data_IF_711561059868
#
_entry.id   IF_711561059868
#
_cell.length_a   1.000
_cell.length_b   1.000
_cell.length_c   1.000
_cell.angle_alpha   90.00
_cell.angle_beta   90.00
_cell.angle_gamma   90.00
#
_symmetry.space_group_name_H-M   'P 1'
#
loop_
_entity.id
_entity.type
_entity.pdbx_description
1 polymer ?
#
# COMPACT_ATOMS: atom_id res chain seq x y z
N UNK A 1 -20.32 -13.23 4.76
CA UNK A 1 -19.26 -12.37 3.96
C UNK A 1 -18.16 -12.77 3.90
N UNK A 2 -17.49 -12.77 2.54
CA UNK A 2 -16.38 -13.28 2.37
C UNK A 2 -15.08 -12.10 3.03
N UNK A 3 -14.30 -12.59 4.15
CA UNK A 3 -13.53 -11.93 4.59
C UNK A 3 -12.47 -11.79 3.93
N UNK A 4 -11.37 -10.27 3.60
CA UNK A 4 -11.35 -9.83 2.72
C UNK A 4 -9.33 -9.23 3.70
N UNK A 5 -8.65 -9.87 2.73
CA UNK A 5 -6.94 -8.88 3.20
C UNK A 5 -6.96 -7.73 2.22
N UNK A 6 -6.71 -6.96 2.74
CA UNK A 6 -6.09 -5.35 1.82
C UNK A 6 -4.84 -5.17 1.77
N UNK A 7 -3.70 -5.14 1.39
CA UNK A 7 -2.61 -4.33 0.69
C UNK A 7 -2.37 -3.03 0.59
N UNK A 8 -2.15 -2.01 1.08
CA UNK A 8 -2.68 -0.58 0.74
C UNK A 8 -0.71 -0.31 0.61
N UNK A 9 -0.69 -0.05 -0.37
CA UNK A 9 0.97 0.91 -0.87
C UNK A 9 0.65 2.30 -1.57
N UNK A 10 1.70 3.10 -1.55
CA UNK A 10 1.93 4.25 -2.13
C UNK A 10 2.88 5.24 -1.52
N UNK A 11 2.77 6.04 -2.38
CA UNK A 11 3.62 7.37 -1.94
C UNK A 11 3.64 8.01 -0.65
N UNK A 12 4.14 9.04 0.28
CA UNK A 12 3.71 9.28 1.33
C UNK A 12 2.44 10.85 0.93
N UNK A 13 2.01 11.30 1.69
CA UNK A 13 0.70 12.02 1.64
C UNK A 13 -0.20 11.32 0.78
N UNK A 14 -0.51 10.26 0.23
CA UNK A 14 -1.79 9.99 -0.58
C UNK A 14 -2.40 9.05 0.29
N UNK A 15 -3.21 9.69 1.41
CA UNK A 15 -4.19 9.26 2.50
C UNK A 15 -4.21 7.44 3.07
N UNK A 16 -3.05 6.73 2.62
CA UNK A 16 -3.02 5.27 2.86
C UNK A 16 -3.79 5.50 4.61
N UNK A 17 -3.26 5.79 4.97
CA UNK A 17 -3.48 5.76 6.93
C UNK A 17 -5.52 6.14 7.00
N UNK A 18 -5.32 7.20 6.54
CA UNK A 18 -7.16 7.64 6.09
C UNK A 18 -7.85 6.27 5.95
N UNK A 19 -7.33 5.64 4.31
CA UNK A 19 -8.05 5.32 3.38
C UNK A 19 -8.20 3.52 4.43
N UNK A 20 -6.84 3.16 5.06
CA UNK A 20 -6.87 2.23 6.06
C UNK A 20 -8.01 1.95 7.07
N UNK A 21 -7.94 3.33 7.89
CA UNK A 21 -9.09 3.16 9.01
C UNK A 21 -10.54 3.30 8.36
N UNK A 22 -10.81 3.77 7.61
CA UNK A 22 -12.33 3.29 6.66
C UNK A 22 -11.91 2.13 6.46
N UNK A 23 -11.30 1.57 5.50
CA UNK A 23 -11.90 -0.20 5.66
C UNK A 23 -12.03 -0.64 6.61
N UNK A 24 -10.95 -0.75 6.98
CA UNK A 24 -11.42 -1.26 8.83
C UNK A 24 -12.49 -1.03 10.11
N UNK A 25 -13.10 0.32 9.75
CA UNK A 25 -14.51 0.41 10.11
C UNK A 25 -16.03 -0.45 9.14
N UNK A 26 -15.10 -0.23 8.28
CA UNK A 26 -16.40 -0.92 7.05
C UNK A 26 -16.73 -2.55 7.07
N UNK A 27 -15.13 -2.63 6.96
CA UNK A 27 -15.02 -4.05 7.27
C UNK A 27 -14.86 -4.82 8.66
N UNK A 28 -14.69 -4.07 9.67
CA UNK A 28 -14.41 -4.63 11.53
C UNK A 28 -13.71 -5.11 11.06
N UNK A 29 -11.81 -4.91 10.65
CA UNK A 29 -11.06 -5.85 10.14
C UNK A 29 -9.49 -4.77 11.10
N UNK A 30 -8.65 -5.91 11.30
CA UNK A 30 -7.45 -5.00 11.67
C UNK A 30 -6.63 -4.40 11.06
N UNK A 31 -6.10 -3.35 11.55
CA UNK A 31 -4.89 -2.86 10.71
C UNK A 31 -3.63 -3.12 11.28
N UNK A 32 -2.79 -3.74 10.26
CA UNK A 32 -1.28 -3.73 10.23
C UNK A 32 -0.28 -2.74 9.76
N UNK A 33 0.11 -1.70 10.73
CA UNK A 33 0.61 -0.43 10.07
C UNK A 33 2.50 -1.15 9.91
N UNK A 34 3.48 -1.70 8.58
CA UNK A 34 4.79 -1.45 8.88
C UNK A 34 5.31 -0.58 8.79
N UNK A 35 6.80 -0.19 9.48
CA UNK A 35 7.05 0.81 9.30
C UNK A 35 8.78 0.88 9.57
N UNK A 36 9.59 1.72 8.97
CA UNK A 36 10.99 1.67 9.10
C UNK A 36 12.01 1.59 10.20
N UNK A 37 12.46 0.58 10.70
CA UNK A 37 13.44 0.22 11.69
C UNK A 37 14.23 0.67 11.27
N UNK A 38 15.52 0.97 12.39
CA UNK A 38 16.93 1.15 12.09
C UNK A 38 17.31 -0.38 12.24
N UNK A 39 16.86 -1.01 13.32
CA UNK A 39 17.09 -2.77 13.70
C UNK A 39 16.69 -3.29 12.58
N UNK A 40 17.66 -3.83 11.51
CA UNK A 40 17.28 -4.92 10.72
C UNK A 40 16.60 -5.72 10.61
N UNK A 41 16.73 -6.36 12.32
CA UNK A 41 16.02 -7.83 12.09
C UNK A 41 14.93 -8.02 12.20
N UNK A 42 14.49 -6.63 13.37
CA UNK A 42 13.31 -6.34 13.71
C UNK A 42 12.32 -5.98 12.44
N UNK A 43 13.29 -4.96 11.71
CA UNK A 43 12.73 -4.49 10.11
C UNK A 43 12.15 -5.58 8.99
N UNK A 44 12.67 -6.43 9.27
CA UNK A 44 13.28 -7.59 8.25
C UNK A 44 11.80 -8.81 9.43
N UNK A 45 11.97 -8.65 10.64
CA UNK A 45 10.72 -9.68 11.11
C UNK A 45 9.47 -9.33 10.93
N UNK A 46 9.23 -7.81 10.73
CA UNK A 46 7.76 -7.51 10.78
C UNK A 46 7.23 -7.99 9.43
N UNK A 47 8.17 -7.67 8.17
CA UNK A 47 7.69 -8.09 6.66
C UNK A 47 7.29 -9.97 6.74
N UNK A 48 8.01 -10.71 7.76
CA UNK A 48 8.24 -12.33 8.15
C UNK A 48 6.07 -12.29 8.53
N UNK A 49 6.53 -11.44 9.31
CA UNK A 49 5.16 -11.73 10.22
C UNK A 49 3.86 -11.43 9.25
N UNK A 50 3.89 -10.30 8.55
CA UNK A 50 2.47 -9.96 7.74
C UNK A 50 2.68 -10.90 6.59
N UNK A 51 3.39 -11.42 6.14
CA UNK A 51 4.07 -12.81 5.15
C UNK A 51 3.04 -13.97 5.45
N UNK A 52 3.33 -14.81 6.51
CA UNK A 52 3.00 -15.67 7.87
C UNK A 52 1.28 -15.11 7.89
N UNK A 53 1.02 -14.42 7.98
CA UNK A 53 -0.26 -13.75 8.55
C UNK A 53 -1.51 -14.05 7.38
N UNK A 54 -0.87 -13.61 5.63
CA UNK A 54 -1.75 -13.73 4.48
C UNK A 54 -1.48 -14.99 4.32
N UNK A 55 -0.38 -15.81 4.27
CA UNK A 55 -0.50 -17.79 4.58
C UNK A 55 -1.52 -17.92 4.89
N UNK A 56 -1.46 -18.13 6.51
CA UNK A 56 -2.67 -18.73 7.61
C UNK A 56 -4.07 -18.10 7.04
N UNK A 57 -4.16 -16.89 6.91
CA UNK A 57 -5.26 -16.25 6.47
C UNK A 57 -5.76 -17.31 5.22
N UNK A 58 -5.20 -17.44 4.45
CA UNK A 58 -5.21 -17.74 2.73
C UNK A 58 -6.03 -19.33 3.08
N UNK A 59 -5.29 -19.81 4.28
CA UNK A 59 -5.27 -21.63 4.34
C UNK A 59 -6.42 -21.67 5.09
N UNK A 60 -6.48 -21.04 6.44
CA UNK A 60 -8.16 -21.02 7.59
C UNK A 60 -8.89 -20.52 6.91
N UNK A 61 -9.29 -19.62 6.09
CA UNK A 61 -10.28 -18.22 5.77
C UNK A 61 -11.02 -17.55 7.09
N UNK A 62 -10.34 -17.42 7.85
CA UNK A 62 -10.88 -16.93 9.03
C UNK A 62 -10.47 -15.49 9.56
N UNK A 63 -11.52 -14.41 9.24
CA UNK A 63 -11.09 -13.32 9.48
C UNK A 63 -10.17 -12.37 8.47
N UNK A 64 -10.16 -11.38 8.59
CA UNK A 64 -9.90 -9.82 7.87
C UNK A 64 -8.36 -9.43 8.09
N UNK A 65 -7.81 -8.74 7.52
CA UNK A 65 -7.06 -7.53 7.79
C UNK A 65 -6.49 -6.70 6.67
N UNK A 66 -5.87 -5.56 7.26
CA UNK A 66 -5.20 -4.52 6.70
C UNK A 66 -3.64 -4.39 6.81
N UNK A 67 -2.98 -4.44 5.60
CA UNK A 67 -1.11 -4.29 5.74
C UNK A 67 -1.47 -2.90 4.86
N UNK A 68 -0.94 -1.73 6.22
CA UNK A 68 -0.76 -0.50 5.42
C UNK A 68 0.75 -0.21 5.38
N UNK A 69 1.45 -0.31 4.09
CA UNK A 69 2.74 -0.44 4.06
C UNK A 69 3.19 -2.24 3.64
N UNK A 70 3.57 -2.54 2.33
CA UNK A 70 3.82 -4.00 2.54
C UNK A 70 5.51 -4.40 1.50
N UNK A 71 5.54 -5.21 0.86
CA UNK A 71 6.82 -5.16 0.02
C UNK A 71 7.64 -4.40 -0.67
N UNK A 72 6.06 -3.25 -1.65
CA UNK A 72 6.25 -2.26 -2.55
C UNK A 72 7.12 -1.38 -1.79
N UNK A 73 6.15 -0.52 -1.04
CA UNK A 73 6.90 0.33 -0.31
C UNK A 73 8.37 -0.12 0.52
N UNK A 74 9.00 -1.07 0.66
CA UNK A 74 9.94 -1.26 0.87
C UNK A 74 11.26 -0.96 -0.29
N UNK A 75 10.34 -2.07 -1.30
CA UNK A 75 11.44 -2.44 -2.64
C UNK A 75 11.93 -0.67 -3.02
N UNK A 76 10.71 0.44 -3.01
CA UNK A 76 10.64 1.96 -3.54
C UNK A 76 11.68 2.10 -2.92
N UNK A 77 11.31 2.68 -1.94
CA UNK A 77 11.87 3.84 -0.25
C UNK A 77 12.61 2.97 -0.44
N UNK A 78 13.25 1.81 0.13
CA UNK A 78 14.78 1.41 0.32
C UNK A 78 15.96 1.84 -1.33
N UNK A 79 15.08 1.52 -2.50
CA UNK A 79 16.02 1.77 -3.66
C UNK A 79 16.41 3.28 -3.48
N UNK A 80 15.57 4.43 -3.48
CA UNK A 80 15.25 6.09 -3.49
C UNK A 80 15.94 6.37 -2.11
N UNK A 81 15.86 6.14 -0.74
CA UNK A 81 16.37 6.58 0.70
C UNK A 81 17.40 5.76 0.75
N UNK A 82 17.62 4.59 0.35
CA UNK A 82 18.59 3.76 1.85
C UNK A 82 19.38 2.55 0.47
N UNK A 83 20.14 3.14 -0.67
CA UNK A 83 20.67 2.54 -1.66
C UNK A 83 22.03 1.30 -0.95
N UNK A 84 22.11 1.84 -0.22
CA UNK A 84 23.64 1.38 0.28
C UNK A 84 22.86 -0.03 1.25
N UNK A 85 21.83 0.15 1.69
CA UNK A 85 21.17 -0.81 2.26
C UNK A 85 20.59 -2.64 1.49
N UNK A 86 21.21 -3.65 2.38
CA UNK A 86 20.76 -4.62 1.64
C UNK A 86 18.60 -4.30 1.37
N UNK A 87 18.31 -5.19 0.32
CA UNK A 87 16.95 -5.20 0.32
C UNK A 87 16.52 -6.36 1.65
N UNK A 88 15.56 -6.26 2.43
CA UNK A 88 14.83 -7.70 2.89
C UNK A 88 15.21 -8.73 2.08
N UNK A 89 15.63 -9.98 3.16
CA UNK A 89 15.89 -11.03 1.99
C UNK A 89 14.55 -11.51 2.14
N UNK A 90 14.56 -12.37 0.76
CA UNK A 90 13.25 -12.95 -0.19
C UNK A 90 12.62 -11.77 -0.58
N UNK A 91 12.52 -10.53 -0.44
CA UNK A 91 11.79 -9.21 -0.86
C UNK A 91 11.14 -9.54 -2.10
N UNK A 92 11.90 -10.26 -3.28
CA UNK A 92 11.06 -10.59 -4.62
C UNK A 92 10.42 -11.56 -4.41
N UNK A 93 10.70 -12.80 -3.79
CA UNK A 93 9.64 -13.72 -3.36
C UNK A 93 8.67 -13.49 -2.91
N UNK A 94 8.25 -12.36 -1.73
CA UNK A 94 7.33 -11.73 -0.85
C UNK A 94 6.55 -10.52 -2.45
N UNK A 95 7.07 -10.07 -3.14
CA UNK A 95 6.32 -9.36 -4.02
C UNK A 95 5.57 -10.65 -5.08
N UNK A 96 6.44 -11.62 -5.30
CA UNK A 96 5.72 -12.49 -6.42
C UNK A 96 4.50 -13.27 -6.02
N UNK A 97 4.44 -13.02 -4.32
CA UNK A 97 3.65 -14.13 -3.85
C UNK A 97 2.29 -13.07 -3.95
N UNK A 98 2.58 -11.77 -3.63
CA UNK A 98 1.59 -10.87 -3.22
C UNK A 98 0.78 -10.45 -4.76
N UNK A 99 1.63 -10.52 -5.94
CA UNK A 99 1.33 -10.39 -6.69
C UNK A 99 0.23 -11.81 -7.52
N UNK A 100 0.81 -12.98 -6.98
CA UNK A 100 0.06 -14.11 -7.63
C UNK A 100 -1.34 -14.00 -6.64
N UNK A 101 -1.30 -13.42 -5.37
CA UNK A 101 -2.83 -14.14 -4.60
C UNK A 101 -3.48 -12.67 -5.03
N UNK A 102 -2.96 -11.61 -5.29
CA UNK A 102 -3.81 -10.65 -6.17
C UNK A 102 -4.35 -11.61 -7.08
N UNK A 103 -3.91 -11.64 -7.99
CA UNK A 103 -3.93 -12.38 -9.64
C UNK A 103 -5.29 -13.15 -9.26
N UNK A 104 -5.41 -14.34 -8.89
CA UNK A 104 -6.12 -15.01 -8.12
C UNK A 104 -7.67 -14.74 -7.46
N UNK A 105 -7.15 -13.87 -6.74
CA UNK A 105 -8.60 -12.78 -6.42
C UNK A 105 -8.31 -13.34 -4.52
N UNK A 106 -7.58 -13.66 -4.20
CA UNK A 106 -7.21 -13.74 -2.75
C UNK A 106 -6.95 -12.83 -1.64
N UNK A 107 -6.12 -12.02 -2.25
CA UNK A 107 -6.34 -10.38 -1.31
C UNK A 107 -6.48 -8.88 -2.97
N UNK A 108 -6.78 -8.39 -2.01
CA UNK A 108 -6.98 -6.92 -2.96
C UNK A 108 -5.95 -6.06 -2.64
N UNK A 109 -4.79 -5.63 -3.64
CA UNK A 109 -3.65 -4.66 -3.78
C UNK A 109 -4.16 -2.82 -4.00
N UNK A 110 -4.45 -2.42 -3.23
CA UNK A 110 -4.63 -0.73 -3.38
C UNK A 110 -3.22 -0.04 -3.34
N UNK A 111 -2.98 0.59 -4.31
CA UNK A 111 -1.38 1.42 -5.23
C UNK A 111 -2.77 2.82 -4.48
N UNK A 112 -2.47 3.89 -3.68
CA UNK A 112 -2.52 4.93 -3.10
C UNK A 112 -2.01 5.99 -3.87
N UNK A 113 -2.18 6.47 -4.99
CA UNK A 113 -1.91 7.06 -6.03
C UNK A 113 -2.67 7.54 -6.44
N UNK A 114 -2.48 9.29 -6.77
CA UNK A 114 -2.88 10.57 -7.03
C UNK A 114 -2.61 10.60 -8.36
N UNK A 115 -3.96 10.80 -9.59
CA UNK A 115 -3.69 11.15 -10.85
C UNK A 115 -2.84 12.43 -11.23
N UNK A 116 -2.82 13.34 -10.32
CA UNK A 116 -2.43 14.49 -10.88
C UNK A 116 -1.36 14.67 -9.53
N UNK A 117 -0.28 14.42 -10.54
CA UNK A 117 1.12 14.12 -9.33
C UNK A 117 1.61 15.90 -9.08
N UNK A 118 1.52 16.81 -9.53
CA UNK A 118 1.40 18.35 -9.13
C UNK A 118 0.76 18.65 -8.32
N UNK A 119 -0.69 18.46 -7.94
CA UNK A 119 -1.67 18.63 -7.00
C UNK A 119 -1.07 17.49 -5.68
N UNK A 120 -0.27 15.99 -5.81
CA UNK A 120 -0.26 15.70 -4.65
C UNK A 120 1.05 16.30 -4.13
N UNK A 121 1.53 16.92 -5.23
CA UNK A 121 3.20 16.79 -4.70
C UNK A 121 2.99 18.54 -4.14
N UNK A 122 1.94 19.30 -4.11
CA UNK A 122 1.69 20.55 -3.19
C UNK A 122 1.07 20.31 -2.00
N UNK A 123 0.27 19.29 -2.03
CA UNK A 123 -0.91 18.55 -0.67
C UNK A 123 0.27 18.25 -0.19
N UNK A 124 1.76 16.82 -0.32
CA UNK A 124 2.77 16.60 0.14
C UNK A 124 3.11 17.65 1.02
N UNK A 125 3.86 18.86 0.41
CA UNK A 125 4.56 19.69 0.26
C UNK A 125 3.90 20.58 1.93
N UNK A 126 2.85 20.48 1.50
CA UNK A 126 2.24 21.47 3.00
C UNK A 126 1.92 20.58 4.61
N UNK A 127 1.88 19.26 4.40
CA UNK A 127 1.83 18.13 4.91
C UNK A 127 3.19 18.16 5.77
N UNK A 128 4.06 18.65 4.89
CA UNK A 128 5.51 18.61 5.73
C UNK A 128 5.68 19.33 6.47
N UNK A 129 5.34 20.82 5.95
CA UNK A 129 5.41 22.18 6.05
C UNK A 129 4.85 22.20 7.49
N UNK A 130 3.67 21.22 7.46
CA UNK A 130 2.93 21.66 9.12
C UNK A 130 3.31 20.70 10.11
N UNK A 131 4.24 19.80 9.50
CA UNK A 131 4.84 18.88 10.76
C UNK A 131 6.35 18.89 10.79
N UNK A 132 6.46 20.15 9.95
CA UNK A 132 8.25 20.62 10.60
C UNK A 132 8.89 19.83 9.82
N UNK A 133 8.73 18.53 8.99
CA UNK A 133 9.38 17.51 8.07
C UNK A 133 10.20 17.68 7.07
N UNK A 134 11.63 17.38 7.74
CA UNK A 134 12.23 17.92 6.30
C UNK A 134 12.28 16.34 4.97
N UNK A 135 12.24 16.96 3.66
CA UNK A 135 12.19 16.30 2.72
C UNK A 135 12.88 16.19 1.48
N UNK A 136 13.65 15.44 0.85
CA UNK A 136 14.06 15.97 -0.61
C UNK A 136 13.11 15.57 -1.72
N UNK A 137 12.63 16.79 -2.49
CA UNK A 137 11.73 16.78 -3.48
C UNK A 137 12.26 16.12 -4.31
N UNK A 138 13.34 15.77 -4.88
CA UNK A 138 14.00 14.75 -6.10
C UNK A 138 13.63 13.38 -5.40
N UNK A 139 13.71 13.31 -4.45
CA UNK A 139 13.32 11.97 -4.02
C UNK A 139 12.06 11.32 -4.17
N UNK A 140 11.34 12.31 -3.27
CA UNK A 140 9.95 12.24 -3.37
C UNK A 140 9.25 11.95 -4.61
N UNK A 141 9.72 13.16 -5.53
CA UNK A 141 9.38 12.73 -6.83
C UNK A 141 9.44 11.21 -7.50
N UNK A 142 10.53 11.22 -7.38
CA UNK A 142 11.28 9.70 -7.80
C UNK A 142 10.76 8.61 -7.06
N UNK A 143 10.22 8.37 -6.16
CA UNK A 143 9.09 7.51 -5.15
C UNK A 143 8.18 7.70 -6.24
N UNK A 144 7.29 8.82 -6.60
CA UNK A 144 5.53 8.59 -6.99
C UNK A 144 5.96 8.24 -8.46
N UNK A 145 6.99 8.21 -9.32
CA UNK A 145 7.65 7.35 -10.51
C UNK A 145 7.56 6.02 -10.95
N UNK A 146 7.90 5.92 -9.44
CA UNK A 146 8.40 4.27 -9.10
C UNK A 146 7.12 3.64 -8.76
N UNK A 147 6.48 4.34 -8.27
CA UNK A 147 4.52 3.78 -7.97
C UNK A 147 4.25 4.11 -9.28
N UNK A 148 4.43 5.15 -10.23
CA UNK A 148 3.48 4.89 -11.14
C UNK A 148 3.81 3.66 -12.06
N UNK A 149 5.33 3.06 -12.57
CA UNK A 149 5.81 2.19 -13.07
C UNK A 149 5.19 0.76 -12.79
N UNK A 150 4.99 0.23 -11.43
CA UNK A 150 4.53 -0.79 -10.98
C UNK A 150 3.23 -0.30 -11.07
N UNK A 151 2.28 0.54 -11.18
CA UNK A 151 0.77 0.48 -11.40
C UNK A 151 0.68 -0.05 -12.54
N UNK A 152 1.36 0.79 -13.53
CA UNK A 152 1.25 0.35 -15.23
C UNK A 152 1.62 -1.15 -15.28
N UNK A 153 2.52 -1.94 -14.51
CA UNK A 153 2.43 -3.26 -14.60
C UNK A 153 1.46 -4.06 -13.93
N UNK A 154 0.72 -3.60 -12.90
CA UNK A 154 -0.10 -4.35 -12.24
C UNK A 154 -1.75 -3.77 -12.81
N UNK A 155 -2.00 -2.91 -13.10
CA UNK A 155 -3.65 -2.29 -13.30
C UNK A 155 -4.28 -3.31 -14.08
N UNK A 156 -3.70 -4.35 -15.18
CA UNK A 156 -4.21 -5.46 -15.91
C UNK A 156 -5.00 -6.28 -14.95
N UNK A 157 -4.41 -6.54 -13.98
CA UNK A 157 -5.09 -7.23 -12.40
C UNK A 157 -6.53 -6.47 -11.90
N UNK A 158 -7.54 -7.20 -11.66
CA UNK A 158 -8.79 -7.10 -11.58
C UNK A 158 -8.86 -6.39 -9.79
N UNK A 159 -7.67 -7.18 -9.26
CA UNK A 159 -8.15 -6.91 -7.99
C UNK A 159 -6.81 -6.42 -7.52
N UNK A 160 -6.05 -5.45 -8.09
CA UNK A 160 -5.47 -4.27 -8.07
C UNK A 160 -6.19 -2.79 -8.42
N UNK A 161 -6.20 -2.09 -7.56
CA UNK A 161 -6.89 -0.91 -7.60
C UNK A 161 -6.42 0.29 -7.23
N UNK A 162 -6.23 0.92 -8.25
CA UNK A 162 -6.02 3.03 -8.12
C UNK A 162 -6.81 3.68 -6.51
N UNK A 163 -6.18 4.03 -6.04
CA UNK A 163 -6.63 5.12 -5.17
C UNK A 163 -6.58 6.46 -5.28
N UNK A 164 -7.07 7.53 -5.17
CA UNK A 164 -6.77 8.86 -5.62
C UNK A 164 -7.09 9.46 -4.57
N UNK A 165 -7.01 9.97 -4.04
CA UNK A 165 -7.00 11.40 -2.62
C UNK A 165 -8.28 11.77 -3.11
N UNK A 166 -7.51 12.62 -3.59
CA UNK A 166 -8.49 13.94 -4.68
C UNK A 166 -10.00 13.75 -5.03
N UNK A 167 -10.03 12.45 -5.84
CA UNK A 167 -11.09 12.13 -6.42
C UNK A 167 -12.07 11.86 -5.20
N UNK A 168 -11.69 11.31 -4.20
CA UNK A 168 -12.20 10.85 -3.12
C UNK A 168 -12.57 12.21 -1.91
N UNK A 169 -12.02 12.93 -1.94
CA UNK A 169 -12.30 14.51 -1.50
C UNK A 169 -13.59 14.94 -1.93
N UNK A 170 -13.48 14.83 -3.48
CA UNK A 170 -14.15 15.76 -4.52
C UNK A 170 -15.95 15.29 -4.54
N UNK A 171 -15.89 13.74 -4.25
CA UNK A 171 -16.97 13.13 -3.96
C UNK A 171 -17.32 12.47 -5.04
N UNK A 172 -16.71 12.46 -6.19
CA UNK A 172 -16.92 12.08 -7.53
C UNK A 172 -17.11 10.58 -7.94
N UNK A 173 -16.29 9.46 -6.98
CA UNK A 173 -16.55 8.59 -6.27
C UNK A 173 -16.81 7.80 -4.88
N UNK A 174 -18.07 7.66 -4.93
CA UNK A 174 -18.31 7.35 -3.72
C UNK A 174 -18.41 5.76 -3.66
N UNK A 175 -18.21 5.10 -4.58
CA UNK A 175 -18.29 3.20 -4.50
C UNK A 175 -17.44 2.95 -5.40
N UNK A 176 -16.52 3.50 -5.42
CA UNK A 176 -15.89 2.36 -6.24
C UNK A 176 -15.02 1.21 -5.44
N UNK A 177 -14.86 1.76 -4.19
CA UNK A 177 -14.12 0.78 -2.79
C UNK A 177 -15.51 -0.29 -2.09
N UNK A 178 -17.15 0.41 -2.24
CA UNK A 178 -17.80 -0.24 -1.82
C UNK A 178 -18.58 -1.12 -2.64
N UNK A 179 -18.27 -1.00 -3.99
CA UNK A 179 -19.02 -1.65 -5.37
C UNK A 179 -18.30 -3.04 -5.42
N UNK A 180 -17.23 -3.42 -5.19
CA UNK A 180 -16.36 -4.64 -5.21
C UNK A 180 -17.36 -6.06 -4.36
N UNK A 181 -18.44 -5.91 -3.96
CA UNK A 181 -19.22 -6.42 -3.56
C UNK A 181 -20.59 -7.11 -4.22
N UNK A 182 -20.88 -6.37 -5.58
CA UNK A 182 -22.03 -6.52 -6.27
C UNK A 182 -21.77 -7.19 -7.71
N UNK A 183 -20.55 -7.97 -7.93
CA UNK A 183 -19.94 -8.85 -9.14
C UNK A 183 -20.43 -9.91 -8.20
N UNK A 184 -21.62 -10.35 -8.01
CA UNK A 184 -22.04 -12.40 -8.31
C UNK A 184 -21.31 -12.58 -10.16
#
# INVERSE_FOLDING_TARGET
MRKKVFIIDGPDGTGKTTLAQRLSETYNIPIYHLTYYKDREQHQKQFYTATEMMKDWISNSEGGFIIDRYILSEIIYRKIYRPDEPLIKEAELMYEFMEHRAAIGEIEVIIALPENRDKWFQHFSKLCEEREEMYSTEKILEVYEEYLEHWKKLRYNKHVMRYDLFENMEGQHKNQIVDINDAE
#
